data_IF_277950398262
#
_entry.id   IF_277950398262
#
_cell.length_a   1.000
_cell.length_b   1.000
_cell.length_c   1.000
_cell.angle_alpha   90.00
_cell.angle_beta   90.00
_cell.angle_gamma   90.00
#
_symmetry.space_group_name_H-M   'P 1'
#
loop_
_entity.id
_entity.type
_entity.pdbx_description
1 polymer ?
#
# COMPACT_ATOMS: atom_id res chain seq x y z
N UNK A 1 12.27 -19.51 -23.11
CA UNK A 1 13.81 -19.64 -22.06
C UNK A 1 14.14 -21.02 -21.97
N UNK A 2 13.66 -22.40 -22.24
CA UNK A 2 14.26 -23.97 -22.09
C UNK A 2 14.91 -24.26 -23.09
N UNK A 3 14.70 -23.24 -24.32
CA UNK A 3 15.67 -23.51 -25.73
C UNK A 3 16.55 -22.18 -25.64
N UNK A 4 16.76 -21.19 -24.84
CA UNK A 4 18.11 -20.54 -24.90
C UNK A 4 19.37 -21.06 -25.08
N UNK A 5 19.74 -21.18 -26.04
CA UNK A 5 21.52 -21.84 -26.03
C UNK A 5 22.62 -20.97 -25.15
N UNK A 6 23.00 -21.27 -24.62
CA UNK A 6 23.97 -20.71 -23.68
C UNK A 6 23.62 -20.61 -21.93
N UNK A 7 24.98 -20.85 -21.05
CA UNK A 7 25.80 -21.03 -19.95
C UNK A 7 25.20 -19.55 -19.83
N UNK A 8 25.17 -18.31 -20.04
CA UNK A 8 26.04 -16.81 -19.33
C UNK A 8 25.45 -16.87 -18.44
N UNK A 9 25.51 -16.16 -17.44
CA UNK A 9 25.31 -15.72 -16.12
C UNK A 9 23.62 -15.12 -16.15
N UNK A 10 23.70 -14.32 -17.27
CA UNK A 10 22.57 -13.21 -17.52
C UNK A 10 21.59 -14.35 -17.48
N UNK A 11 21.38 -15.67 -18.22
CA UNK A 11 20.51 -16.46 -19.24
C UNK A 11 20.35 -17.66 -17.84
N UNK A 12 21.29 -17.87 -17.14
CA UNK A 12 21.24 -17.97 -16.05
C UNK A 12 20.07 -17.94 -15.02
N UNK A 13 20.71 -16.67 -14.61
CA UNK A 13 19.50 -15.63 -13.68
C UNK A 13 18.23 -16.07 -14.22
N UNK A 14 17.75 -16.04 -15.62
CA UNK A 14 16.64 -15.18 -15.95
C UNK A 14 16.24 -17.03 -15.79
N UNK A 15 16.45 -17.73 -16.21
CA UNK A 15 16.16 -19.33 -16.62
C UNK A 15 15.74 -19.52 -14.26
N UNK A 16 16.90 -18.87 -13.47
CA UNK A 16 15.71 -18.88 -12.09
C UNK A 16 14.57 -17.83 -11.73
N UNK A 17 14.71 -17.03 -12.39
CA UNK A 17 13.64 -15.88 -12.24
C UNK A 17 12.27 -16.61 -12.90
N UNK A 18 12.63 -17.31 -14.26
CA UNK A 18 11.19 -18.06 -14.49
C UNK A 18 10.87 -19.35 -13.69
N UNK A 19 11.55 -19.90 -13.24
CA UNK A 19 11.98 -20.96 -12.06
C UNK A 19 11.19 -20.64 -10.80
N UNK A 20 11.06 -19.26 -10.60
CA UNK A 20 10.39 -18.86 -9.42
C UNK A 20 9.18 -18.32 -9.51
N UNK A 21 9.03 -17.64 -10.71
CA UNK A 21 7.45 -17.60 -11.02
C UNK A 21 6.58 -18.38 -11.16
N UNK A 22 6.91 -19.69 -11.42
CA UNK A 22 6.45 -21.31 -11.97
C UNK A 22 6.52 -21.81 -10.56
N UNK A 23 6.67 -21.78 -9.44
CA UNK A 23 7.20 -22.11 -8.25
C UNK A 23 8.20 -23.43 -8.55
N UNK A 24 8.83 -23.96 -9.31
CA UNK A 24 9.67 -24.83 -9.86
C UNK A 24 11.20 -24.84 -8.94
N UNK A 25 11.22 -24.92 -7.90
CA UNK A 25 12.19 -25.11 -6.89
C UNK A 25 13.41 -25.81 -7.34
N UNK A 26 13.14 -27.05 -8.18
CA UNK A 26 14.64 -28.07 -8.53
C UNK A 26 14.92 -27.37 -10.03
N UNK A 27 14.22 -26.93 -10.52
CA UNK A 27 15.09 -25.98 -11.56
C UNK A 27 15.87 -24.67 -11.40
N UNK A 28 15.09 -23.90 -10.11
CA UNK A 28 15.81 -22.61 -9.54
C UNK A 28 17.25 -23.30 -9.27
N UNK A 29 17.29 -24.65 -8.08
CA UNK A 29 18.33 -24.76 -7.24
C UNK A 29 19.32 -25.40 -8.40
N UNK A 30 19.18 -26.38 -9.75
CA UNK A 30 20.21 -26.08 -10.75
C UNK A 30 20.72 -24.66 -11.31
N UNK A 31 19.54 -23.78 -11.38
CA UNK A 31 20.36 -22.64 -12.13
C UNK A 31 21.27 -21.68 -11.02
N UNK A 32 21.14 -21.55 -9.51
CA UNK A 32 21.68 -21.93 -9.21
C UNK A 32 23.01 -22.33 -8.66
N UNK A 33 22.91 -23.57 -8.63
CA UNK A 33 24.17 -24.51 -8.87
C UNK A 33 25.46 -24.59 -10.30
N UNK A 34 24.79 -24.11 -11.34
CA UNK A 34 25.39 -23.90 -12.45
C UNK A 34 26.06 -22.21 -12.71
N UNK A 35 25.79 -21.13 -11.82
CA UNK A 35 26.15 -20.41 -11.39
C UNK A 35 27.44 -20.34 -10.45
N UNK A 36 27.60 -21.18 -9.47
CA UNK A 36 28.60 -21.15 -8.50
C UNK A 36 29.43 -22.18 -9.04
N UNK A 37 29.27 -23.04 -9.70
CA UNK A 37 30.28 -23.81 -10.71
C UNK A 37 30.88 -23.60 -11.64
N UNK A 38 30.74 -22.52 -12.50
CA UNK A 38 31.50 -21.56 -13.52
C UNK A 38 32.19 -20.14 -12.24
N UNK A 39 31.51 -19.68 -10.78
CA UNK A 39 32.17 -18.72 -10.39
C UNK A 39 31.19 -18.94 -8.82
N UNK A 40 32.11 -19.69 -7.75
CA UNK A 40 31.88 -19.23 -6.51
C UNK A 40 31.32 -18.56 -5.67
N UNK A 41 31.88 -17.08 -6.35
CA UNK A 41 31.22 -16.12 -5.85
C UNK A 41 30.57 -15.06 -6.25
N UNK A 42 29.51 -15.82 -7.59
CA UNK A 42 28.97 -15.12 -8.34
C UNK A 42 27.24 -14.41 -7.87
N UNK A 43 27.10 -13.14 -7.79
CA UNK A 43 26.37 -13.14 -6.71
C UNK A 43 24.77 -13.11 -7.44
N UNK A 44 24.55 -13.12 -8.60
CA UNK A 44 23.37 -13.94 -9.07
C UNK A 44 22.78 -14.93 -8.47
N UNK A 45 23.60 -15.84 -8.38
CA UNK A 45 23.41 -16.90 -7.57
C UNK A 45 22.66 -16.90 -5.88
N UNK A 46 23.42 -16.00 -5.35
CA UNK A 46 23.23 -15.46 -3.89
C UNK A 46 21.86 -14.43 -3.95
N UNK A 47 21.64 -13.95 -4.93
CA UNK A 47 20.39 -13.26 -5.52
C UNK A 47 19.13 -13.74 -5.94
N UNK A 48 19.18 -15.22 -6.47
CA UNK A 48 18.44 -16.01 -6.32
C UNK A 48 18.33 -17.27 -5.69
N UNK A 49 19.12 -17.45 -4.60
CA UNK A 49 18.82 -17.86 -3.31
C UNK A 49 17.75 -16.87 -2.31
N UNK A 50 18.28 -15.82 -1.96
CA UNK A 50 17.36 -14.98 -1.54
C UNK A 50 16.41 -14.79 -1.48
N UNK A 51 15.66 -14.13 -3.43
CA UNK A 51 14.51 -14.45 -3.97
C UNK A 51 13.39 -16.01 -3.23
N UNK A 52 14.16 -16.87 -3.54
CA UNK A 52 13.60 -18.24 -3.25
C UNK A 52 13.53 -18.47 -1.50
N UNK A 53 14.42 -17.76 -0.75
CA UNK A 53 14.36 -17.85 0.85
C UNK A 53 13.14 -16.52 1.53
N UNK A 54 13.08 -15.77 0.57
CA UNK A 54 11.73 -14.80 0.20
C UNK A 54 10.50 -15.41 0.14
N UNK A 55 10.76 -16.16 -1.00
CA UNK A 55 9.14 -16.83 -1.65
C UNK A 55 8.65 -18.07 -0.48
N UNK A 56 10.03 -18.50 0.49
CA UNK A 56 9.45 -19.24 1.33
C UNK A 56 9.12 -19.13 2.66
N UNK A 57 9.30 -17.96 2.72
CA UNK A 57 8.81 -17.26 4.35
C UNK A 57 10.35 -17.42 5.24
N UNK A 58 11.50 -17.76 4.35
CA UNK A 58 12.55 -17.65 5.49
C UNK A 58 13.59 -16.37 5.36
N UNK A 59 12.87 -15.77 6.65
CA UNK A 59 13.57 -14.03 6.19
C UNK A 59 15.08 -14.08 6.59
N UNK A 60 15.36 -14.75 7.81
CA UNK A 60 16.69 -15.01 8.03
C UNK A 60 17.65 -15.06 7.42
N UNK A 61 17.29 -16.37 5.99
CA UNK A 61 18.12 -16.73 5.14
C UNK A 61 18.18 -15.74 4.05
N UNK A 62 16.97 -14.75 3.58
CA UNK A 62 16.78 -14.03 2.59
C UNK A 62 17.88 -12.46 3.22
N UNK A 63 17.75 -12.44 3.99
CA UNK A 63 18.17 -11.08 4.96
C UNK A 63 19.86 -11.38 4.68
N UNK A 64 20.27 -12.60 4.79
CA UNK A 64 21.53 -12.78 4.80
C UNK A 64 22.12 -12.66 3.36
N UNK A 65 21.27 -13.28 2.74
CA UNK A 65 21.86 -13.49 1.00
C UNK A 65 22.09 -12.22 0.27
N UNK A 66 20.71 -11.36 0.78
CA UNK A 66 20.30 -9.79 0.15
C UNK A 66 21.35 -8.76 0.45
N UNK A 67 22.03 -9.37 1.90
CA UNK A 67 23.05 -8.55 2.55
C UNK A 67 24.56 -8.99 2.14
N UNK A 68 24.36 -9.88 1.52
CA UNK A 68 25.42 -10.78 0.85
C UNK A 68 25.99 -9.62 -0.37
N UNK A 69 24.55 -9.99 -1.41
CA UNK A 69 24.46 -8.87 -2.79
C UNK A 69 24.89 -7.52 -2.22
N UNK A 70 24.50 -7.17 -1.55
CA UNK A 70 24.50 -5.68 -1.27
C UNK A 70 25.91 -5.19 -0.79
N UNK A 71 26.45 -6.31 0.05
CA UNK A 71 28.15 -6.50 0.09
C UNK A 71 28.95 -6.30 -0.82
N UNK A 72 28.81 -6.98 -2.04
CA UNK A 72 29.31 -6.97 -3.03
C UNK A 72 28.90 -5.67 -4.32
N UNK A 73 27.72 -5.08 -4.02
CA UNK A 73 27.33 -4.31 -5.07
C UNK A 73 26.61 -3.29 -4.39
N UNK A 74 27.41 -2.28 -3.46
CA UNK A 74 26.82 -1.29 -2.59
C UNK A 74 26.05 -0.17 -3.25
N UNK A 75 26.66 -0.04 -4.70
CA UNK A 75 26.16 1.04 -5.36
C UNK A 75 24.92 0.68 -6.17
N UNK A 76 24.09 -0.33 -5.87
CA UNK A 76 23.22 -0.67 -6.13
C UNK A 76 22.07 -0.87 -5.36
N UNK A 77 20.73 -0.18 -5.75
CA UNK A 77 19.62 -0.01 -5.32
C UNK A 77 18.79 -1.50 -4.86
N UNK A 78 18.76 -2.35 -6.02
CA UNK A 78 17.56 -3.65 -5.94
C UNK A 78 18.35 -4.97 -4.85
N UNK A 79 19.25 -4.50 -4.53
CA UNK A 79 19.76 -5.21 -3.47
C UNK A 79 19.33 -4.60 -2.00
N UNK A 80 19.98 -3.61 -1.74
CA UNK A 80 18.48 -2.65 -0.48
C UNK A 80 17.09 -2.60 -0.77
N UNK A 81 16.88 -2.79 -1.70
CA UNK A 81 15.03 -2.81 -1.64
C UNK A 81 14.60 -4.66 -1.51
N UNK A 82 15.38 -5.09 -1.99
CA UNK A 82 15.17 -6.64 -1.60
C UNK A 82 15.48 -7.04 0.41
N UNK A 83 16.70 -6.59 0.60
CA UNK A 83 16.89 -6.38 2.07
C UNK A 83 16.29 -5.91 3.19
N UNK A 84 15.53 -4.60 2.30
CA UNK A 84 14.68 -3.84 3.35
C UNK A 84 13.26 -4.75 3.69
N UNK A 85 13.02 -5.29 1.94
CA UNK A 85 11.78 -6.63 2.17
C UNK A 85 11.65 -7.15 3.08
N UNK A 86 13.05 -8.17 2.92
CA UNK A 86 13.25 -9.31 3.83
C UNK A 86 13.18 -8.91 5.26
N UNK A 87 13.47 -7.44 5.94
CA UNK A 87 13.87 -6.97 7.19
C UNK A 87 12.12 -6.47 7.43
N UNK A 88 11.85 -5.92 6.93
CA UNK A 88 10.33 -5.62 7.34
C UNK A 88 9.14 -6.90 7.32
N UNK A 89 9.46 -8.13 6.34
CA UNK A 89 8.76 -9.23 6.76
C UNK A 89 9.31 -10.43 8.27
N UNK A 90 11.15 -9.93 8.41
CA UNK A 90 11.35 -10.38 9.17
C UNK A 90 10.99 -9.48 10.97
N UNK A 91 10.36 -8.70 10.35
CA UNK A 91 9.95 -7.80 11.87
C UNK A 91 11.74 -7.05 12.33
N UNK A 92 12.19 -6.80 11.46
CA UNK A 92 13.57 -5.88 11.86
C UNK A 92 13.04 -4.44 10.90
N UNK A 93 11.77 -4.35 11.72
CA UNK A 93 11.71 -2.92 10.93
C UNK A 93 12.08 -1.75 11.02
N UNK A 94 13.17 -1.21 11.88
CA UNK A 94 14.23 -0.01 11.85
C UNK A 94 15.42 0.06 11.00
N UNK A 95 15.93 -1.39 10.65
CA UNK A 95 16.99 -1.58 9.00
C UNK A 95 15.75 -1.77 8.18
N UNK A 96 14.93 -2.28 7.90
CA UNK A 96 13.97 -1.78 6.73
C UNK A 96 13.62 -0.75 6.58
N UNK A 97 13.18 0.27 7.18
CA UNK A 97 12.86 1.75 7.26
C UNK A 97 13.94 2.16 6.64
N UNK A 98 15.10 2.69 7.40
CA UNK A 98 16.53 2.69 6.81
C UNK A 98 16.52 2.71 5.62
N UNK A 99 17.12 1.89 4.77
CA UNK A 99 16.85 1.21 4.07
C UNK A 99 15.91 1.47 2.87
N UNK A 100 14.83 1.47 2.72
CA UNK A 100 13.55 2.06 2.12
C UNK A 100 14.15 3.74 1.75
N UNK A 101 14.25 4.20 2.95
CA UNK A 101 14.69 5.86 2.98
C UNK A 101 15.09 5.86 2.17
N UNK A 102 16.95 5.52 2.34
CA UNK A 102 17.86 5.06 1.46
C UNK A 102 17.43 5.18 -0.14
N UNK A 103 17.09 3.85 -0.56
CA UNK A 103 16.10 3.65 -2.12
C UNK A 103 15.19 4.51 -2.49
N UNK A 104 13.84 5.41 -1.47
CA UNK A 104 13.01 6.34 -1.61
C UNK A 104 13.86 7.56 -2.37
N UNK A 105 15.09 8.21 -1.88
CA UNK A 105 16.09 9.56 -1.93
C UNK A 105 17.09 9.31 -2.57
N UNK A 106 17.52 8.29 -3.33
CA UNK A 106 18.26 8.16 -4.72
C UNK A 106 18.19 8.24 -6.18
N UNK A 107 17.04 7.07 -6.40
CA UNK A 107 16.85 6.85 -7.51
C UNK A 107 15.16 6.61 -7.96
N UNK A 108 14.53 7.41 -9.00
CA UNK A 108 13.24 7.27 -9.28
C UNK A 108 12.64 6.58 -9.79
N UNK A 109 13.28 5.25 -10.18
CA UNK A 109 12.79 4.12 -10.56
C UNK A 109 12.54 3.01 -8.80
N UNK A 110 13.16 3.37 -7.88
CA UNK A 110 12.78 2.85 -6.46
C UNK A 110 11.70 3.42 -5.95
N UNK A 111 11.65 4.93 -5.67
CA UNK A 111 10.61 6.23 -5.28
C UNK A 111 9.59 5.15 -5.21
N UNK A 112 8.94 4.56 -6.32
CA UNK A 112 7.54 3.83 -5.48
C UNK A 112 7.50 2.51 -4.65
N UNK A 113 8.35 1.89 -4.96
CA UNK A 113 7.92 0.33 -4.03
C UNK A 113 8.63 0.69 -2.30
N UNK A 114 9.99 1.63 -2.36
CA UNK A 114 10.43 2.01 -1.19
C UNK A 114 9.20 2.81 -0.35
N UNK A 115 8.55 3.94 -1.21
CA UNK A 115 7.40 4.71 -0.20
C UNK A 115 6.27 3.71 0.15
N UNK A 116 5.83 2.88 -0.47
CA UNK A 116 4.85 2.36 -0.36
C UNK A 116 5.71 1.06 1.20
N UNK A 117 6.85 0.04 0.78
CA UNK A 117 7.66 -0.04 2.28
C UNK A 117 7.53 0.78 3.25
N UNK A 118 8.38 1.78 2.93
CA UNK A 118 8.00 2.77 4.50
C UNK A 118 6.79 3.09 5.21
N UNK A 119 6.57 3.16 4.35
CA UNK A 119 4.44 3.46 4.83
C UNK A 119 3.43 2.34 5.60
N UNK A 120 3.63 1.46 5.12
CA UNK A 120 3.73 -0.06 5.94
C UNK A 120 4.70 -0.22 6.48
N UNK A 121 6.21 -0.16 7.20
CA UNK A 121 6.62 0.22 8.26
C UNK A 121 6.41 0.77 9.20
N UNK A 122 6.16 2.70 8.71
CA UNK A 122 5.48 3.99 9.61
C UNK A 122 4.10 3.28 10.29
N UNK A 123 3.35 2.86 9.47
CA UNK A 123 1.97 2.33 9.61
C UNK A 123 2.12 1.34 11.01
N UNK A 124 2.56 0.04 10.69
CA UNK A 124 2.84 -0.83 11.60
C UNK A 124 3.29 -0.18 13.11
N UNK A 125 4.23 0.72 13.00
CA UNK A 125 4.62 1.23 14.32
C UNK A 125 3.88 2.60 14.78
N UNK A 126 3.03 2.59 14.12
CA UNK A 126 1.99 3.52 14.26
C UNK A 126 1.87 4.80 14.27
N UNK A 127 3.21 5.36 13.42
CA UNK A 127 3.27 6.44 12.31
C UNK A 127 2.56 6.87 11.49
N UNK A 128 1.35 7.42 11.77
CA UNK A 128 0.43 7.69 10.75
C UNK A 128 1.07 8.65 9.68
N UNK A 129 1.39 10.07 10.72
CA UNK A 129 1.91 11.53 9.66
C UNK A 129 2.74 10.46 8.88
N UNK A 130 4.04 10.45 9.38
CA UNK A 130 5.22 9.10 8.60
C UNK A 130 4.80 8.77 7.40
N UNK A 131 3.57 8.13 7.46
CA UNK A 131 3.31 6.76 6.75
C UNK A 131 2.47 7.65 5.63
N UNK A 132 1.94 8.68 5.33
CA UNK A 132 1.00 9.70 4.74
C UNK A 132 2.07 10.33 4.23
N UNK A 133 3.32 10.77 4.39
CA UNK A 133 4.56 11.62 4.10
C UNK A 133 5.38 10.50 3.26
N UNK A 134 5.52 9.22 3.36
CA UNK A 134 6.03 8.27 2.82
C UNK A 134 5.26 7.95 1.39
N UNK A 135 4.02 8.10 1.06
CA UNK A 135 3.01 7.77 0.26
C UNK A 135 2.63 8.70 -0.87
N UNK A 136 2.72 10.03 -0.30
CA UNK A 136 3.29 10.99 -0.89
C UNK A 136 4.55 11.68 -1.49
N UNK A 137 5.68 10.39 -1.55
CA UNK A 137 6.44 10.33 -2.09
C UNK A 137 6.22 9.79 -3.46
N UNK A 138 5.38 8.83 -3.71
CA UNK A 138 5.18 8.39 -5.18
C UNK A 138 4.88 9.35 -6.41
N UNK A 139 5.28 9.45 -7.25
CA UNK A 139 5.20 10.28 -8.23
C UNK A 139 3.92 10.18 -9.28
N UNK A 140 3.45 11.26 -9.30
CA UNK A 140 2.37 11.51 -9.98
C UNK A 140 2.17 10.90 -11.48
N UNK A 141 3.19 10.35 -12.31
CA UNK A 141 3.86 9.73 -13.33
C UNK A 141 3.95 8.16 -13.06
N UNK A 142 4.03 7.86 -11.87
CA UNK A 142 3.99 6.69 -12.26
C UNK A 142 2.63 5.82 -11.78
N UNK A 143 2.85 4.44 -11.85
CA UNK A 143 1.80 3.45 -12.21
C UNK A 143 0.92 2.87 -11.32
N UNK A 144 1.84 3.57 -9.52
CA UNK A 144 1.80 2.86 -8.30
C UNK A 144 1.20 4.28 -7.70
N UNK A 145 0.51 5.54 -8.21
CA UNK A 145 0.41 6.74 -8.02
C UNK A 145 -1.16 6.61 -7.59
N UNK A 146 -2.16 6.22 -8.10
CA UNK A 146 -3.68 5.75 -8.09
C UNK A 146 -3.60 5.29 -6.56
N UNK A 147 -2.54 3.61 -6.58
CA UNK A 147 -2.51 3.04 -5.42
C UNK A 147 -2.26 3.89 -3.52
N UNK A 148 -1.28 4.89 -3.67
CA UNK A 148 -0.67 5.71 -2.89
C UNK A 148 -2.30 6.63 -2.43
N UNK A 149 -2.68 7.05 -3.52
CA UNK A 149 -3.75 8.14 -3.25
C UNK A 149 -5.00 7.16 -2.66
N UNK A 150 -5.48 6.46 -3.06
CA UNK A 150 -6.37 5.14 -2.60
C UNK A 150 -5.73 5.18 -0.66
N UNK A 151 -4.41 4.75 -0.62
CA UNK A 151 -3.82 4.88 0.50
C UNK A 151 -3.83 5.72 1.66
N UNK A 152 -3.70 6.95 0.92
CA UNK A 152 -3.84 8.08 1.69
C UNK A 152 -4.94 7.96 2.28
N UNK A 153 -5.98 8.18 1.18
CA UNK A 153 -7.02 8.32 1.66
C UNK A 153 -8.29 7.21 2.59
N UNK A 154 -7.60 6.23 2.30
CA UNK A 154 -8.04 5.19 3.59
C UNK A 154 -7.08 5.12 5.05
N UNK A 155 -5.77 5.65 5.03
CA UNK A 155 -5.65 6.17 6.27
C UNK A 155 -6.01 7.06 6.85
N UNK A 156 -6.65 8.43 6.02
CA UNK A 156 -6.48 9.65 6.90
C UNK A 156 -8.46 9.35 7.39
N UNK A 157 -9.12 8.58 6.28
CA UNK A 157 -10.74 8.36 6.81
C UNK A 157 -10.31 7.56 7.78
N UNK A 158 -9.53 6.09 8.15
CA UNK A 158 -9.31 5.47 9.57
C UNK A 158 -9.15 6.72 10.75
N UNK A 159 -8.07 7.75 10.37
CA UNK A 159 -7.94 8.30 11.44
C UNK A 159 -8.81 9.36 12.26
N UNK A 160 -9.75 9.75 10.74
CA UNK A 160 -10.83 10.80 10.99
C UNK A 160 -11.79 10.94 12.31
N UNK A 161 -10.94 11.28 13.85
CA UNK A 161 -11.63 11.28 14.69
C UNK A 161 -12.08 13.03 15.18
N UNK A 162 -11.54 14.16 14.57
CA UNK A 162 -12.33 15.30 15.24
C UNK A 162 -12.63 15.92 13.35
N UNK A 163 -13.36 17.38 13.84
CA UNK A 163 -13.37 17.88 12.58
C UNK A 163 -12.61 18.34 11.85
N UNK A 164 -11.05 19.02 12.01
CA UNK A 164 -10.22 18.59 11.12
C UNK A 164 -9.63 17.64 10.36
N UNK A 165 -9.82 16.39 11.10
CA UNK A 165 -8.98 15.38 10.71
C UNK A 165 -10.53 14.79 9.53
N UNK A 166 -11.57 14.69 9.82
CA UNK A 166 -12.94 14.49 8.83
C UNK A 166 -12.52 15.19 7.56
N UNK A 167 -12.54 16.92 7.74
CA UNK A 167 -12.67 17.62 6.65
C UNK A 167 -11.28 17.47 5.89
N UNK A 168 -10.01 17.23 6.17
CA UNK A 168 -9.09 16.29 5.62
C UNK A 168 -9.70 15.07 4.57
N UNK A 169 -9.43 14.35 5.33
CA UNK A 169 -10.43 12.92 4.89
C UNK A 169 -11.34 12.96 3.55
N UNK A 170 -12.48 14.28 3.99
CA UNK A 170 -13.62 14.10 3.01
C UNK A 170 -12.84 15.33 1.98
N UNK A 171 -11.84 15.74 1.51
CA UNK A 171 -11.19 16.51 0.81
C UNK A 171 -10.14 15.31 -0.05
N UNK A 172 -9.44 14.39 0.82
CA UNK A 172 -8.85 13.32 0.48
C UNK A 172 -9.42 12.18 -0.58
N UNK A 173 -10.84 12.02 -0.35
CA UNK A 173 -11.27 11.03 -1.39
C UNK A 173 -12.41 11.77 -2.14
N UNK A 174 -12.44 13.09 -2.12
CA UNK A 174 -12.87 13.69 -3.25
C UNK A 174 -11.57 13.93 -4.66
N UNK A 175 -10.64 14.21 -4.18
CA UNK A 175 -9.14 14.73 -5.30
C UNK A 175 -8.64 13.35 -5.33
N UNK A 176 -8.70 12.40 -4.40
CA UNK A 176 -8.13 10.82 -5.00
C UNK A 176 -9.58 10.33 -5.78
N UNK A 177 -9.04 9.56 -7.29
CA UNK A 177 -9.71 9.17 -8.34
C UNK A 177 -10.30 7.67 -7.65
N UNK A 178 -11.12 7.70 -6.70
CA UNK A 178 -11.57 6.08 -6.14
C UNK A 178 -12.76 5.87 -6.61
N UNK A 179 -13.11 4.37 -6.46
CA UNK A 179 -14.20 3.85 -7.16
C UNK A 179 -15.36 4.53 -6.24
N UNK A 180 -16.58 4.74 -6.99
CA UNK A 180 -17.60 5.55 -6.68
C UNK A 180 -18.33 4.28 -5.31
N UNK A 181 -18.09 3.00 -4.97
CA UNK A 181 -18.65 2.58 -4.07
C UNK A 181 -17.67 3.11 -2.79
N UNK A 182 -16.22 3.10 -3.43
CA UNK A 182 -15.29 3.01 -2.09
C UNK A 182 -15.32 5.04 -1.49
N UNK A 183 -15.95 5.70 -2.43
CA UNK A 183 -16.50 7.25 -1.90
C UNK A 183 -17.41 7.39 -1.11
N UNK A 184 -18.69 6.44 -1.38
CA UNK A 184 -19.94 6.72 -0.65
C UNK A 184 -19.61 5.65 0.56
N UNK A 185 -18.81 4.71 0.60
CA UNK A 185 -18.67 4.12 1.97
C UNK A 185 -17.85 5.56 3.19
N UNK A 186 -16.67 5.87 2.55
CA UNK A 186 -15.78 7.14 3.03
C UNK A 186 -16.74 7.87 3.16
N UNK A 187 -17.46 8.98 2.36
CA UNK A 187 -18.29 9.08 2.55
C UNK A 187 -19.61 9.50 3.97
N UNK A 188 -20.10 8.16 3.90
CA UNK A 188 -20.80 7.90 5.32
C UNK A 188 -19.78 7.91 6.55
N UNK A 189 -19.17 6.63 6.14
CA UNK A 189 -18.27 6.72 7.71
C UNK A 189 -17.73 8.19 8.13
N UNK A 190 -17.30 9.15 7.30
CA UNK A 190 -17.07 10.62 7.62
C UNK A 190 -18.35 11.45 8.27
N UNK A 191 -19.26 11.07 7.44
CA UNK A 191 -20.31 11.89 7.96
C UNK A 191 -20.90 11.21 9.11
N UNK A 192 -20.69 10.00 9.43
CA UNK A 192 -21.20 9.69 10.84
C UNK A 192 -20.55 10.36 11.59
N UNK A 193 -19.76 10.06 11.54
CA UNK A 193 -18.59 10.99 12.87
C UNK A 193 -19.09 12.08 13.08
N UNK A 194 -18.70 12.72 11.60
CA UNK A 194 -19.42 14.13 11.52
C UNK A 194 -20.75 14.67 12.47
N UNK A 195 -21.52 14.05 12.68
CA UNK A 195 -23.18 13.68 12.44
C UNK A 195 -23.11 13.97 14.52
N UNK A 196 -21.69 13.13 15.06
CA UNK A 196 -21.79 13.28 16.41
C UNK A 196 -20.99 14.46 16.81
N UNK A 197 -20.45 14.80 16.02
CA UNK A 197 -19.61 16.05 16.71
C UNK A 197 -20.37 17.65 16.23
N UNK A 198 -20.83 17.53 15.22
CA UNK A 198 -21.40 18.71 15.14
C UNK A 198 -22.97 19.48 16.02
N UNK A 199 -21.70 20.78 16.42
CA UNK A 199 -22.68 21.52 17.85
C UNK A 199 -23.58 22.53 17.10
N UNK A 200 -23.79 23.46 17.96
CA UNK A 200 -25.19 24.31 17.66
C UNK A 200 -24.43 25.50 16.60
N UNK A 201 -23.37 25.37 16.81
CA UNK A 201 -22.52 26.35 15.75
C UNK A 201 -22.20 25.77 14.53
N UNK A 202 -22.33 24.71 14.32
CA UNK A 202 -21.99 24.06 13.15
C UNK A 202 -20.85 23.14 13.36
N UNK A 203 -20.22 22.50 12.09
CA UNK A 203 -18.77 21.86 11.54
C UNK A 203 -18.77 22.77 10.11
N UNK A 204 -16.89 22.98 10.40
CA UNK A 204 -16.31 22.96 9.50
C UNK A 204 -15.76 21.85 8.96
N UNK A 205 -16.35 21.30 7.60
CA UNK A 205 -16.27 20.24 6.94
C UNK A 205 -15.29 20.76 4.91
N UNK A 206 -14.46 20.04 4.66
CA UNK A 206 -13.78 20.62 3.06
C UNK A 206 -14.45 22.19 2.70
N UNK A 207 -13.56 22.85 3.46
CA UNK A 207 -14.03 24.38 3.39
C UNK A 207 -15.48 25.14 3.70
N UNK A 208 -16.32 24.05 3.90
CA UNK A 208 -18.07 24.72 3.72
C UNK A 208 -18.51 24.41 5.38
N UNK A 209 -19.25 25.84 6.09
CA UNK A 209 -19.53 25.11 7.41
C UNK A 209 -21.05 24.75 7.16
N UNK A 210 -21.22 23.69 7.94
CA UNK A 210 -22.62 22.85 8.05
C UNK A 210 -23.06 23.25 9.07
N UNK A 211 -24.60 23.15 9.16
CA UNK A 211 -25.00 23.04 9.89
C UNK A 211 -25.65 21.58 10.36
N UNK A 212 -26.04 21.11 11.44
CA UNK A 212 -26.77 19.64 12.04
C UNK A 212 -27.70 19.14 10.87
N UNK A 213 -28.45 19.63 10.39
CA UNK A 213 -29.30 19.48 9.27
C UNK A 213 -28.23 19.05 8.24
N UNK A 214 -27.53 19.98 7.74
CA UNK A 214 -27.17 19.55 6.02
C UNK A 214 -26.23 18.53 6.62
N UNK A 215 -25.68 18.07 7.79
CA UNK A 215 -25.03 17.30 7.57
C UNK A 215 -25.32 15.91 8.05
N UNK A 216 -26.84 15.68 8.36
CA UNK A 216 -27.41 14.73 8.01
C UNK A 216 -28.32 14.36 6.89
N UNK A 217 -28.77 15.70 5.82
CA UNK A 217 -28.60 15.50 5.08
C UNK A 217 -27.87 15.12 3.72
N UNK A 218 -26.13 15.00 4.28
CA UNK A 218 -25.25 14.55 3.18
C UNK A 218 -24.84 13.11 3.49
N UNK A 219 -25.23 13.02 5.19
CA UNK A 219 -25.43 11.33 5.61
C UNK A 219 -26.33 10.42 4.94
N UNK A 220 -27.37 11.39 4.79
CA UNK A 220 -28.77 10.55 4.13
C UNK A 220 -27.93 10.35 2.61
N UNK A 221 -27.75 11.22 1.91
CA UNK A 221 -27.22 11.25 0.67
C UNK A 221 -25.98 10.05 0.01
N UNK A 222 -25.06 10.23 1.32
CA UNK A 222 -23.84 8.65 0.87
C UNK A 222 -24.31 7.88 1.15
N UNK A 223 -25.79 7.07 2.32
CA UNK A 223 -26.82 6.32 2.90
C UNK A 223 -26.81 5.76 1.47
N UNK A 224 -27.80 6.73 0.75
CA UNK A 224 -28.19 5.89 -0.88
C UNK A 224 -27.72 6.09 -1.65
N UNK A 225 -26.73 6.49 -2.01
CA UNK A 225 -25.75 6.63 -2.76
C UNK A 225 -24.85 5.07 -2.66
N UNK A 226 -24.23 4.90 -1.45
CA UNK A 226 -23.67 3.73 -1.39
C UNK A 226 -24.81 2.11 -1.72
N UNK A 227 -26.06 2.29 -1.01
CA UNK A 227 -27.57 1.57 -1.64
C UNK A 227 -27.59 1.41 -3.32
N UNK A 228 -27.54 2.65 -3.73
CA UNK A 228 -27.62 2.29 -5.40
C UNK A 228 -26.57 1.58 -5.80
N UNK A 229 -24.77 1.56 -5.63
CA UNK A 229 -23.66 0.76 -5.90
C UNK A 229 -23.46 -0.68 -4.94
N UNK A 230 -24.32 -1.07 -3.82
CA UNK A 230 -24.15 -2.27 -4.07
C UNK A 230 -24.91 -3.54 -4.39
N UNK A 231 -24.48 -4.50 -4.85
CA UNK A 231 -24.64 -5.91 -5.34
C UNK A 231 -25.11 -6.71 -4.61
N UNK A 232 -25.01 -6.60 -3.70
CA UNK A 232 -25.66 -7.28 -2.08
C UNK A 232 -27.12 -6.32 -1.90
N UNK A 233 -28.35 -7.52 -2.04
CA UNK A 233 -29.27 -6.76 -1.52
C UNK A 233 -29.86 -6.79 -0.17
N UNK A 234 -29.25 -7.42 0.66
CA UNK A 234 -29.33 -7.30 2.20
C UNK A 234 -28.88 -6.12 2.57
N UNK A 235 -28.13 -6.03 2.53
CA UNK A 235 -26.84 -4.93 2.79
C UNK A 235 -27.18 -3.59 2.33
N UNK A 236 -28.21 -3.42 0.65
CA UNK A 236 -28.90 -2.45 0.43
C UNK A 236 -30.02 -1.87 1.21
N UNK A 237 -30.94 -3.39 1.45
CA UNK A 237 -31.96 -2.92 2.09
C UNK A 237 -31.61 -2.12 3.38
N UNK A 238 -30.70 -2.74 4.46
CA UNK A 238 -30.27 -1.98 5.68
C UNK A 238 -29.69 -0.31 5.16
N UNK A 239 -29.22 -0.27 4.68
CA UNK A 239 -28.31 1.09 4.03
C UNK A 239 -29.58 1.91 4.23
N UNK A 240 -30.65 1.49 3.26
CA UNK A 240 -31.72 2.48 2.64
C UNK A 240 -33.00 2.65 4.41
N UNK A 241 -32.82 1.72 4.84
CA UNK A 241 -33.18 1.82 5.97
C UNK A 241 -32.55 2.44 7.13
N UNK A 242 -31.30 3.04 6.96
CA UNK A 242 -30.74 3.78 7.98
C UNK A 242 -30.79 5.44 7.31
N UNK A 243 -30.38 5.27 5.89
CA UNK A 243 -30.95 7.12 5.53
C UNK A 243 -32.44 7.10 5.40
N UNK A 244 -33.49 6.52 5.54
CA UNK A 244 -34.91 6.46 5.93
C UNK A 244 -34.89 7.10 7.83
N UNK A 245 -34.18 6.54 8.62
CA UNK A 245 -34.15 6.67 9.69
C UNK A 245 -33.22 8.33 10.19
N UNK A 246 -32.75 8.49 9.51
CA UNK A 246 -31.92 9.88 9.56
C UNK A 246 -32.89 11.13 9.16
N UNK A 247 -34.04 10.52 7.95
CA UNK A 247 -34.71 11.97 7.24
C UNK A 247 -35.68 12.33 8.42
N UNK A 248 -35.35 13.87 8.23
CA UNK A 248 -36.12 14.25 9.57
C UNK A 248 -38.20 13.85 8.97
N UNK A 249 -38.70 13.54 9.84
CA UNK A 249 -40.17 13.62 9.11
C UNK A 249 -40.35 15.20 9.40
N UNK A 250 -40.81 15.17 8.13
CA UNK A 250 -41.99 16.51 7.50
C UNK A 250 -42.96 15.34 7.62
N UNK A 251 -43.88 16.03 9.24
CA UNK A 251 -45.28 16.03 8.49
C UNK A 251 -45.70 17.30 7.79
N UNK A 252 -45.91 17.53 6.42
CA UNK A 252 -46.87 17.89 5.65
C UNK A 252 -48.14 18.17 6.68
#
# INVERSE_FOLDING_TARGET
LEQAPGRSPGVLLAKGLAALEFDQHSRLADAVQQLLDDDPWEWRAVWLAGLDALARQDYPAAQSSFNAVYGQLPGELAPKLALALACELGGETGLAESLYQVCASTDAAYVTPAAFGLARVRTTGGDVPGSLAALALVPTTSRGYPESQRAIAAQLVAAAQDEPAISRALTAITDARLEPVVVAEYSQQLYERAARLVGPQGIQLAGERLTAGQVRDRLEAAYRRRASLTPDDALRARLVDAANAIRPWSLL
#
